data_IF_117086555985
#
_entry.id   IF_117086555985
#
_cell.length_a   1.000
_cell.length_b   1.000
_cell.length_c   1.000
_cell.angle_alpha   90.00
_cell.angle_beta   90.00
_cell.angle_gamma   90.00
#
_symmetry.space_group_name_H-M   'P 1'
#
loop_
_entity.id
_entity.type
_entity.pdbx_description
1 polymer ?
#
# COMPACT_ATOMS: atom_id res chain seq x y z
N UNK A 1 -15.58 -23.19 97.67
CA UNK A 1 -14.68 -24.59 96.99
C UNK A 1 -15.64 -24.49 95.67
N UNK A 2 -15.15 -24.24 94.60
CA UNK A 2 -15.85 -24.19 93.16
C UNK A 2 -14.83 -24.59 92.13
N UNK A 3 -14.58 -25.40 91.22
CA UNK A 3 -14.99 -25.49 89.86
C UNK A 3 -14.50 -26.48 89.13
N UNK A 4 -15.60 -26.82 88.41
CA UNK A 4 -15.31 -28.42 87.64
C UNK A 4 -14.42 -28.05 86.14
N UNK A 5 -13.74 -29.73 86.33
CA UNK A 5 -13.13 -29.82 85.22
C UNK A 5 -14.01 -29.84 83.85
N UNK A 6 -13.18 -28.92 83.35
CA UNK A 6 -13.39 -28.49 81.64
C UNK A 6 -12.29 -29.44 80.82
N UNK A 7 -13.09 -30.26 79.92
CA UNK A 7 -12.37 -31.54 79.15
C UNK A 7 -12.12 -30.34 77.92
N UNK A 8 -10.55 -31.24 77.59
CA UNK A 8 -10.23 -30.14 76.08
C UNK A 8 -10.45 -31.03 74.68
N UNK A 9 -11.21 -30.37 73.81
CA UNK A 9 -11.34 -30.37 72.58
C UNK A 9 -9.89 -30.76 72.16
N UNK A 10 -9.62 -32.08 71.03
CA UNK A 10 -8.64 -32.54 70.18
C UNK A 10 -9.23 -31.47 69.10
N UNK A 11 -8.34 -30.60 68.87
CA UNK A 11 -8.39 -30.18 67.22
C UNK A 11 -7.93 -30.97 66.28
N UNK A 12 -8.48 -31.75 65.48
CA UNK A 12 -8.07 -32.73 64.80
C UNK A 12 -7.43 -31.53 64.01
N UNK A 13 -6.22 -32.00 63.65
CA UNK A 13 -5.10 -30.76 62.87
C UNK A 13 -5.35 -31.84 61.27
N UNK A 14 -6.12 -30.22 60.64
CA UNK A 14 -6.24 -30.18 59.15
C UNK A 14 -4.89 -30.37 58.33
N UNK A 15 -4.70 -31.61 57.54
CA UNK A 15 -4.09 -31.83 56.76
C UNK A 15 -3.63 -30.23 55.80
N UNK A 16 -2.59 -29.19 55.69
CA UNK A 16 -2.50 -27.97 54.73
C UNK A 16 -2.65 -28.72 53.72
N UNK A 17 -2.45 -29.86 53.39
CA UNK A 17 -1.66 -30.02 51.77
C UNK A 17 -3.28 -30.18 50.75
N UNK A 18 -4.37 -30.26 51.32
CA UNK A 18 -5.18 -31.01 50.80
C UNK A 18 -6.19 -29.96 50.04
N UNK A 19 -6.10 -28.24 51.01
CA UNK A 19 -6.61 -26.93 50.59
C UNK A 19 -5.62 -26.59 49.55
N UNK A 20 -4.23 -26.86 49.53
CA UNK A 20 -3.13 -26.24 48.85
C UNK A 20 -3.21 -26.39 47.69
N UNK A 21 -3.91 -28.58 47.42
CA UNK A 21 -3.99 -28.94 46.06
C UNK A 21 -5.41 -28.47 45.81
N UNK A 22 -6.38 -28.00 45.93
CA UNK A 22 -7.59 -27.45 45.58
C UNK A 22 -7.68 -26.16 44.94
N UNK A 23 -6.83 -25.23 45.52
CA UNK A 23 -5.98 -23.92 44.99
C UNK A 23 -5.22 -23.88 43.82
N UNK A 24 -4.46 -25.12 43.73
CA UNK A 24 -3.84 -25.10 42.76
C UNK A 24 -4.93 -26.08 41.26
N UNK A 25 -5.46 -26.62 41.92
CA UNK A 25 -6.20 -26.99 41.06
C UNK A 25 -7.33 -26.13 39.98
N UNK A 26 -7.63 -25.24 41.33
CA UNK A 26 -8.49 -24.21 40.76
C UNK A 26 -7.81 -22.97 40.00
N UNK A 27 -6.74 -22.88 39.74
CA UNK A 27 -5.62 -21.92 39.44
C UNK A 27 -5.70 -22.61 38.15
N UNK A 28 -5.63 -23.68 38.34
CA UNK A 28 -5.47 -25.13 36.31
C UNK A 28 -6.61 -24.74 35.43
N UNK A 29 -7.63 -24.70 36.94
CA UNK A 29 -9.25 -24.98 35.95
C UNK A 29 -9.78 -23.59 35.30
N UNK A 30 -9.10 -22.39 35.94
CA UNK A 30 -9.91 -21.45 35.55
C UNK A 30 -8.07 -20.65 34.53
N UNK A 31 -7.16 -21.37 34.55
CA UNK A 31 -6.38 -20.85 32.91
C UNK A 31 -6.59 -21.47 31.81
N UNK A 32 -7.69 -22.19 31.71
CA UNK A 32 -7.89 -23.32 30.50
C UNK A 32 -9.33 -22.12 30.22
N UNK A 33 -9.78 -21.28 30.94
CA UNK A 33 -11.33 -20.53 30.38
C UNK A 33 -10.76 -19.42 30.32
N UNK A 34 -9.63 -19.21 29.74
CA UNK A 34 -8.47 -17.57 29.09
C UNK A 34 -9.03 -18.11 27.47
N UNK A 35 -9.88 -17.45 27.05
CA UNK A 35 -10.07 -16.80 26.17
C UNK A 35 -9.44 -17.43 24.83
N UNK A 36 -10.73 -18.10 24.17
CA UNK A 36 -10.42 -18.23 22.91
C UNK A 36 -11.26 -17.24 22.42
N UNK A 37 -10.85 -15.98 22.65
CA UNK A 37 -11.45 -14.70 21.99
C UNK A 37 -11.43 -15.29 20.21
N UNK A 38 -11.97 -15.87 19.48
CA UNK A 38 -12.06 -15.97 17.94
C UNK A 38 -11.98 -14.22 17.67
N UNK A 39 -11.37 -13.62 17.74
CA UNK A 39 -11.18 -12.11 17.17
C UNK A 39 -11.53 -12.37 15.64
N UNK A 40 -12.64 -11.93 14.91
CA UNK A 40 -13.10 -11.60 13.87
C UNK A 40 -11.72 -10.79 13.51
N UNK A 41 -11.44 -11.98 12.21
CA UNK A 41 -9.79 -11.32 11.76
C UNK A 41 -10.23 -10.52 11.06
N UNK A 42 -9.23 -9.15 11.47
CA UNK A 42 -9.23 -7.30 11.85
C UNK A 42 -9.29 -7.68 10.11
N UNK A 43 -9.77 -6.59 9.84
CA UNK A 43 -10.21 -6.48 8.19
C UNK A 43 -9.11 -5.72 7.44
N UNK A 44 -7.87 -5.80 8.45
CA UNK A 44 -6.59 -4.46 7.90
C UNK A 44 -6.58 -4.86 6.65
N UNK A 45 -5.91 -4.05 5.60
CA UNK A 45 -4.65 -4.18 4.48
C UNK A 45 -3.75 -4.29 5.78
N UNK A 46 -2.79 -4.94 5.02
CA UNK A 46 -1.26 -5.20 5.94
C UNK A 46 0.13 -5.17 4.82
N UNK A 47 1.01 -4.35 5.04
CA UNK A 47 2.37 -4.24 4.44
C UNK A 47 2.95 -4.82 5.25
N UNK A 48 3.55 -6.00 5.04
CA UNK A 48 5.21 -6.59 5.53
C UNK A 48 6.42 -5.93 4.71
N UNK A 49 7.38 -5.45 5.03
CA UNK A 49 8.71 -5.25 4.36
C UNK A 49 9.56 -6.59 5.20
N UNK A 50 10.09 -7.33 3.97
CA UNK A 50 11.60 -8.18 4.37
C UNK A 50 12.58 -7.66 3.72
N UNK A 51 13.74 -7.36 4.51
CA UNK A 51 15.20 -7.25 3.76
C UNK A 51 15.88 -8.03 3.59
N UNK A 52 16.34 -8.61 2.03
CA UNK A 52 17.42 -9.42 1.63
C UNK A 52 18.46 -9.59 2.30
N UNK A 53 19.03 -10.34 2.60
CA UNK A 53 20.34 -10.31 2.86
C UNK A 53 21.12 -10.97 2.37
N UNK A 54 22.13 -10.69 1.17
CA UNK A 54 23.16 -11.87 0.34
C UNK A 54 23.02 -13.24 0.70
N UNK A 55 22.65 -13.85 0.37
CA UNK A 55 23.47 -15.50 0.68
C UNK A 55 23.56 -16.39 -0.68
N UNK A 56 23.28 -17.87 -0.63
CA UNK A 56 23.62 -18.65 -2.04
C UNK A 56 21.75 -19.05 -2.55
N UNK A 57 20.86 -18.63 -1.91
CA UNK A 57 19.50 -18.95 -2.23
C UNK A 57 19.09 -17.39 -3.03
N UNK A 58 19.56 -16.24 -2.91
CA UNK A 58 19.20 -14.85 -3.59
C UNK A 58 19.08 -14.84 -5.01
N UNK A 59 17.86 -14.65 -5.75
CA UNK A 59 17.51 -15.20 -6.75
C UNK A 59 18.59 -14.03 -7.74
N UNK A 60 19.10 -14.66 -8.56
CA UNK A 60 20.36 -14.29 -9.67
C UNK A 60 20.09 -12.92 -10.55
N UNK A 61 18.68 -12.37 -10.49
CA UNK A 61 18.36 -11.37 -10.83
C UNK A 61 18.17 -9.97 -10.07
N UNK A 62 18.94 -10.24 -9.04
CA UNK A 62 18.67 -9.13 -8.18
C UNK A 62 20.30 -8.76 -8.13
N UNK A 63 21.26 -9.52 -8.83
CA UNK A 63 22.41 -8.62 -8.49
C UNK A 63 22.58 -7.68 -9.92
N UNK A 64 23.23 -6.11 -9.25
CA UNK A 64 24.09 -5.10 -9.66
C UNK A 64 25.70 -5.33 -8.49
N UNK A 65 26.44 -4.56 -9.40
CA UNK A 65 27.98 -4.44 -9.19
C UNK A 65 27.92 -3.45 -8.05
N UNK A 66 27.11 -2.50 -7.80
CA UNK A 66 27.21 -1.38 -6.93
C UNK A 66 25.79 -1.07 -6.25
N UNK A 67 25.61 -1.03 -4.95
CA UNK A 67 24.66 -0.89 -4.24
C UNK A 67 24.73 0.39 -3.38
N UNK A 68 24.00 1.06 -3.48
CA UNK A 68 23.45 2.14 -2.70
C UNK A 68 21.90 2.35 -1.71
N UNK A 69 22.07 3.23 -0.71
CA UNK A 69 21.06 2.81 0.25
C UNK A 69 19.65 3.99 -1.03
N UNK A 70 18.77 2.87 -0.56
CA UNK A 70 16.75 3.61 -1.46
C UNK A 70 17.22 5.17 -1.13
N UNK A 71 17.55 5.46 0.26
CA UNK A 71 17.19 6.76 0.74
C UNK A 71 17.88 7.67 -0.17
N UNK A 72 19.63 7.28 -0.78
CA UNK A 72 20.26 8.38 -1.51
C UNK A 72 19.66 7.93 -3.14
N UNK A 73 18.76 6.97 -3.76
CA UNK A 73 18.65 7.11 -4.89
C UNK A 73 16.97 8.09 -4.73
N UNK A 74 15.83 7.79 -3.77
CA UNK A 74 14.64 8.61 -3.41
C UNK A 74 14.97 9.99 -3.14
N UNK A 75 16.10 10.46 -2.16
CA UNK A 75 16.19 11.77 -1.80
C UNK A 75 17.42 12.73 -2.64
N UNK A 76 17.70 11.91 -3.38
CA UNK A 76 18.61 12.85 -4.53
C UNK A 76 18.11 14.23 -5.01
N UNK A 77 19.06 14.97 -5.01
CA UNK A 77 18.47 16.51 -5.20
C UNK A 77 17.75 17.38 -3.78
N UNK A 78 17.55 16.77 -2.93
CA UNK A 78 16.63 17.22 -1.76
C UNK A 78 18.02 18.06 -0.65
N UNK A 79 17.71 18.97 -0.08
CA UNK A 79 19.00 19.45 1.25
C UNK A 79 18.77 18.71 2.07
N UNK A 80 19.41 18.50 2.82
CA UNK A 80 20.24 17.51 3.81
C UNK A 80 18.89 17.60 5.32
N UNK A 81 18.78 19.24 4.85
CA UNK A 81 18.47 19.41 6.57
C UNK A 81 16.83 19.73 6.26
N UNK A 82 15.89 19.50 4.59
CA UNK A 82 14.86 19.22 4.99
C UNK A 82 14.32 18.16 5.07
N UNK A 83 13.73 17.92 6.96
CA UNK A 83 12.93 17.32 7.32
C UNK A 83 12.58 15.75 6.53
N UNK A 84 14.08 15.06 6.46
CA UNK A 84 14.26 13.92 5.49
C UNK A 84 13.31 12.62 5.29
N UNK A 85 12.54 12.61 6.53
CA UNK A 85 11.52 11.53 6.40
C UNK A 85 10.66 11.75 5.11
N UNK A 86 9.49 13.65 5.41
CA UNK A 86 8.24 13.63 5.29
C UNK A 86 8.36 13.55 3.96
N UNK A 87 9.82 13.90 3.17
CA UNK A 87 9.90 14.54 1.86
C UNK A 87 10.45 12.64 0.57
N UNK A 88 10.68 11.98 2.16
CA UNK A 88 10.97 10.64 1.73
C UNK A 88 9.77 9.62 1.58
N UNK A 89 8.55 9.55 2.89
CA UNK A 89 7.49 9.77 2.35
C UNK A 89 6.86 10.14 1.21
N UNK A 90 6.78 11.42 0.87
CA UNK A 90 5.85 12.07 -0.37
C UNK A 90 6.46 11.43 -1.68
N UNK A 91 7.49 11.44 -1.79
CA UNK A 91 8.45 10.73 -3.25
C UNK A 91 7.43 9.58 -3.60
N UNK A 92 7.54 8.20 -2.56
CA UNK A 92 7.03 7.60 -2.31
C UNK A 92 5.55 7.47 -3.15
N UNK A 93 4.54 8.07 -2.44
CA UNK A 93 3.56 8.68 -2.97
C UNK A 93 3.38 8.75 -4.13
N UNK A 94 4.25 9.82 -4.47
CA UNK A 94 4.38 10.60 -5.98
C UNK A 94 4.64 9.36 -7.11
N UNK A 95 5.61 8.66 -6.47
CA UNK A 95 5.90 7.33 -7.00
C UNK A 95 4.31 6.45 -7.83
N UNK A 96 3.94 6.23 -6.60
CA UNK A 96 3.29 5.07 -6.96
C UNK A 96 1.47 5.02 -7.55
N UNK A 97 1.56 7.24 -7.46
CA UNK A 97 0.42 7.87 -8.27
C UNK A 97 0.27 8.03 -9.66
N UNK A 98 2.00 7.48 -10.21
CA UNK A 98 1.98 6.86 -11.68
C UNK A 98 2.15 5.27 -11.89
N UNK A 99 2.00 4.47 -10.89
CA UNK A 99 1.55 3.00 -11.19
C UNK A 99 0.17 2.84 -10.93
N UNK A 100 -0.24 1.69 -11.72
CA UNK A 100 -1.69 0.86 -12.20
C UNK A 100 -1.41 -0.22 -12.33
N UNK A 101 -2.58 -0.51 -12.24
CA UNK A 101 -3.01 -2.08 -13.18
C UNK A 101 -3.63 -2.03 -13.74
N UNK A 102 -3.76 -2.21 -15.20
CA UNK A 102 -4.57 -2.27 -16.53
C UNK A 102 -6.16 -3.53 -16.00
N UNK A 103 -7.30 -2.78 -16.04
CA UNK A 103 -8.04 -3.88 -15.84
C UNK A 103 -8.61 -4.44 -16.76
N UNK A 104 -8.40 -5.63 -17.39
CA UNK A 104 -9.19 -5.35 -18.77
C UNK A 104 -10.96 -6.34 -18.05
N UNK A 105 -11.61 -5.40 -18.64
CA UNK A 105 -13.31 -5.06 -18.49
C UNK A 105 -14.36 -4.32 -18.47
N UNK A 106 -13.47 -3.15 -17.87
CA UNK A 106 -13.92 -1.78 -17.64
C UNK A 106 -13.46 -0.88 -18.96
N UNK A 107 -14.26 -0.67 -19.61
CA UNK A 107 -14.42 0.50 -20.62
C UNK A 107 -13.85 1.63 -19.89
N UNK A 108 -13.40 2.21 -18.95
CA UNK A 108 -11.98 3.06 -17.43
C UNK A 108 -10.90 2.98 -18.70
N UNK A 109 -10.65 4.23 -19.18
CA UNK A 109 -9.53 4.05 -19.90
C UNK A 109 -8.32 4.84 -18.44
N UNK A 110 -8.99 4.67 -17.00
CA UNK A 110 -8.17 5.06 -16.29
C UNK A 110 -7.43 3.76 -15.67
N UNK A 111 -6.37 3.26 -15.33
CA UNK A 111 -5.98 2.14 -14.36
C UNK A 111 -6.15 1.80 -12.92
N UNK A 112 -6.53 0.77 -12.19
CA UNK A 112 -6.56 0.81 -10.75
C UNK A 112 -5.12 0.72 -9.92
N UNK A 113 -5.26 2.00 -9.41
CA UNK A 113 -3.94 1.94 -8.74
C UNK A 113 -3.59 1.08 -7.69
N UNK A 114 -1.87 0.33 -7.60
CA UNK A 114 -1.65 -0.32 -7.16
C UNK A 114 -1.39 -0.34 -5.38
N UNK A 115 -1.37 0.60 -5.17
CA UNK A 115 -1.08 1.01 -3.54
C UNK A 115 -2.30 2.32 -3.14
N UNK A 116 -2.96 2.35 -2.39
CA UNK A 116 -3.69 3.95 -1.41
C UNK A 116 -2.45 4.89 -1.43
N UNK A 117 -2.78 6.41 -1.38
CA UNK A 117 -2.27 6.82 -0.34
C UNK A 117 -1.29 6.53 0.58
N UNK A 118 -2.51 6.06 1.57
CA UNK A 118 -2.21 5.58 2.70
C UNK A 118 -1.15 4.48 3.25
N UNK A 119 -1.56 3.43 2.17
CA UNK A 119 -0.90 2.25 2.02
C UNK A 119 0.59 3.11 1.30
N UNK A 120 0.85 3.69 0.73
CA UNK A 120 2.24 4.07 0.10
C UNK A 120 2.89 4.95 1.07
N UNK A 121 2.32 5.91 2.34
CA UNK A 121 2.49 6.47 3.46
C UNK A 121 3.63 5.56 4.01
N UNK A 122 2.47 4.05 4.16
CA UNK A 122 3.05 3.49 4.76
C UNK A 122 4.30 2.60 4.84
N UNK A 123 4.33 2.25 3.29
CA UNK A 123 5.23 1.84 3.01
C UNK A 123 7.14 2.86 2.86
N UNK A 124 6.72 3.72 2.62
CA UNK A 124 7.88 4.87 2.80
C UNK A 124 8.35 5.25 4.63
N UNK A 125 7.10 4.94 5.33
CA UNK A 125 7.89 4.75 6.59
C UNK A 125 8.46 3.78 7.35
N UNK A 126 7.92 2.41 6.80
CA UNK A 126 8.62 1.10 6.97
C UNK A 126 10.25 1.18 6.12
N UNK A 127 10.40 1.72 4.96
CA UNK A 127 11.48 1.91 4.44
C UNK A 127 12.36 2.55 5.35
N UNK A 128 12.35 4.21 5.18
CA UNK A 128 12.70 5.03 5.82
C UNK A 128 13.42 4.18 7.53
N UNK A 129 12.59 3.92 8.14
CA UNK A 129 12.78 2.94 9.67
C UNK A 129 14.12 1.69 9.32
N UNK A 130 13.73 0.81 8.16
CA UNK A 130 14.71 -0.11 7.78
C UNK A 130 16.03 0.10 7.47
N UNK A 131 16.36 1.21 6.61
CA UNK A 131 17.30 2.31 6.15
C UNK A 131 18.41 2.94 7.83
N UNK A 132 17.39 3.78 8.30
CA UNK A 132 17.79 4.09 10.00
C UNK A 132 18.57 2.94 10.77
N UNK A 133 17.92 1.50 10.52
CA UNK A 133 18.24 0.85 11.95
C UNK A 133 18.91 -0.62 11.47
N UNK A 134 19.01 -0.86 10.54
CA UNK A 134 19.82 -2.16 9.88
C UNK A 134 21.45 -1.51 9.91
N UNK A 135 21.82 -2.49 10.98
CA UNK A 135 23.39 -2.28 11.18
C UNK A 135 24.08 -2.99 10.86
N UNK A 136 24.08 -4.11 9.65
CA UNK A 136 24.53 -5.24 9.59
C UNK A 136 24.97 -4.83 8.11
N UNK A 137 25.27 -3.70 7.41
CA UNK A 137 25.29 -3.56 6.02
C UNK A 137 23.91 -3.52 5.18
N UNK A 138 24.57 -2.67 4.04
CA UNK A 138 23.16 -2.31 3.01
C UNK A 138 22.44 -3.50 2.52
N UNK A 139 20.96 -3.78 2.29
CA UNK A 139 20.14 -4.86 2.21
C UNK A 139 20.86 -4.93 0.65
N UNK A 140 20.32 -6.63 0.28
CA UNK A 140 20.43 -6.76 -1.35
C UNK A 140 19.27 -5.72 -1.82
N UNK A 141 18.29 -6.13 -1.76
CA UNK A 141 16.91 -6.10 -1.49
C UNK A 141 15.65 -5.91 -0.77
N UNK A 142 14.72 -5.14 -0.99
CA UNK A 142 13.58 -5.40 -0.31
C UNK A 142 12.28 -5.81 -0.93
N UNK A 143 11.66 -6.89 -0.20
CA UNK A 143 10.93 -7.27 -0.78
C UNK A 143 9.77 -7.08 -0.01
N UNK A 144 8.63 -6.60 -0.75
CA UNK A 144 7.76 -5.88 0.24
C UNK A 144 6.10 -6.98 -0.47
N UNK A 145 5.48 -7.38 0.27
CA UNK A 145 4.33 -7.94 0.27
C UNK A 145 3.04 -7.37 0.91
N UNK A 146 2.10 -7.30 -0.41
CA UNK A 146 0.99 -6.50 0.80
C UNK A 146 -0.10 -7.46 0.31
N UNK A 147 -1.07 -7.55 1.52
CA UNK A 147 -2.60 -8.39 1.54
C UNK A 147 -3.44 -7.52 1.66
N UNK A 148 -4.37 -7.49 0.95
CA UNK A 148 -5.53 -7.11 0.83
C UNK A 148 -6.75 -8.23 1.22
N UNK A 149 -7.80 -8.23 1.97
CA UNK A 149 -8.80 -9.05 2.33
C UNK A 149 -9.82 -9.04 1.33
N UNK A 150 -10.56 -10.23 1.15
CA UNK A 150 -11.57 -10.48 0.25
C UNK A 150 -12.23 -10.04 0.90
N UNK A 151 -12.89 -9.35 0.31
CA UNK A 151 -14.81 -8.61 1.47
C UNK A 151 -16.11 -9.85 0.99
N UNK A 152 -16.27 -10.95 -0.07
CA UNK A 152 -16.72 -12.04 0.29
C UNK A 152 -16.11 -12.98 1.20
N UNK A 153 -15.22 -13.45 1.58
CA UNK A 153 -14.73 -14.30 2.39
C UNK A 153 -13.43 -14.19 2.55
N UNK A 154 -13.23 -13.48 4.32
CA UNK A 154 -12.65 -12.50 4.92
C UNK A 154 -11.92 -13.36 5.70
N UNK A 155 -10.80 -13.93 6.38
CA UNK A 155 -9.76 -14.54 6.88
C UNK A 155 -9.85 -15.74 6.07
N UNK A 156 -10.21 -16.33 5.30
CA UNK A 156 -10.21 -17.53 4.22
C UNK A 156 -10.02 -17.21 2.93
N UNK A 157 -9.61 -15.95 2.77
CA UNK A 157 -9.30 -15.64 1.31
C UNK A 157 -8.44 -14.38 1.34
N UNK A 158 -7.40 -14.09 0.64
CA UNK A 158 -6.83 -12.98 0.44
C UNK A 158 -6.39 -12.35 -1.13
N UNK A 159 -6.11 -11.30 -1.38
CA UNK A 159 -5.01 -10.57 -2.62
C UNK A 159 -3.77 -10.63 -1.90
N UNK A 160 -2.90 -10.89 -2.81
CA UNK A 160 -1.34 -11.13 -2.11
C UNK A 160 -0.99 -10.11 -3.46
N UNK A 161 -0.24 -8.87 -3.40
CA UNK A 161 1.25 -8.44 -4.25
C UNK A 161 1.94 -8.52 -3.64
N UNK A 162 3.16 -8.68 -4.68
CA UNK A 162 4.53 -9.21 -3.85
C UNK A 162 5.41 -8.21 -4.89
N UNK A 163 6.43 -7.57 -4.58
CA UNK A 163 7.05 -7.09 -5.47
C UNK A 163 8.76 -6.77 -4.53
N UNK A 164 9.64 -6.36 -5.36
CA UNK A 164 10.95 -6.06 -4.84
C UNK A 164 11.46 -4.72 -5.46
N UNK A 165 12.20 -3.75 -4.29
CA UNK A 165 12.93 -2.91 -4.53
C UNK A 165 14.33 -3.18 -4.41
N UNK A 166 14.79 -2.27 -4.90
CA UNK A 166 16.48 -2.50 -5.13
C UNK A 166 16.90 -1.63 -5.79
N UNK A 167 18.47 -1.18 -5.75
CA UNK A 167 18.49 0.30 -6.48
C UNK A 167 19.91 -0.06 -7.27
N UNK A 168 20.22 0.44 -8.63
CA UNK A 168 21.13 0.50 -9.46
C UNK A 168 21.19 1.54 -9.65
N UNK A 169 22.72 1.94 -10.05
CA UNK A 169 23.57 2.87 -10.58
C UNK A 169 22.89 3.85 -11.11
N UNK A 170 21.83 3.60 -12.31
CA UNK A 170 20.98 4.68 -12.87
C UNK A 170 19.65 5.07 -12.46
N UNK A 171 19.45 4.23 -10.92
CA UNK A 171 18.26 4.47 -10.24
C UNK A 171 17.83 3.55 -9.66
N UNK A 172 16.28 3.24 -9.27
CA UNK A 172 15.27 2.35 -8.28
C UNK A 172 15.12 1.48 -9.43
N UNK A 173 14.87 -0.03 -8.88
CA UNK A 173 13.94 -0.73 -10.30
C UNK A 173 13.29 -1.13 -9.05
N UNK A 174 11.68 -1.07 -9.09
CA UNK A 174 10.60 -2.32 -9.01
C UNK A 174 10.10 -2.95 -9.68
N UNK A 175 10.24 -4.70 -9.09
CA UNK A 175 10.29 -5.36 -10.04
C UNK A 175 9.25 -6.56 -9.32
N UNK A 176 8.07 -6.91 -10.20
CA UNK A 176 6.79 -7.23 -9.24
C UNK A 176 6.77 -8.58 -9.94
N UNK A 177 6.11 -9.29 -8.72
CA UNK A 177 6.58 -10.65 -9.23
C UNK A 177 5.17 -10.93 -9.49
N UNK A 178 4.22 -10.49 -8.05
CA UNK A 178 2.74 -11.48 -8.14
C UNK A 178 2.14 -9.99 -7.86
N UNK A 179 1.26 -9.87 -8.88
CA UNK A 179 -0.05 -8.51 -8.76
C UNK A 179 -1.59 -9.00 -8.21
N UNK A 180 -2.09 -9.36 -7.23
CA UNK A 180 -3.48 -9.75 -7.02
C UNK A 180 -3.53 -11.13 -6.34
N UNK A 181 -2.95 -11.53 -6.15
CA UNK A 181 -2.95 -13.20 -6.64
C UNK A 181 -3.60 -13.72 -5.43
N UNK A 182 -4.51 -14.49 -5.78
CA UNK A 182 -5.93 -14.74 -4.98
C UNK A 182 -4.92 -16.10 -3.85
N UNK A 183 -4.81 -16.22 -2.45
CA UNK A 183 -4.32 -17.08 -2.08
C UNK A 183 -6.06 -17.86 -1.17
N UNK A 184 -6.57 -18.45 -1.26
CA UNK A 184 -7.60 -19.06 -0.06
C UNK A 184 -6.65 -20.49 0.29
N UNK A 185 -7.63 -20.20 1.69
CA UNK A 185 -7.61 -20.99 3.12
C UNK A 185 -8.61 -22.04 3.10
N UNK A 186 -7.86 -23.08 3.89
CA UNK A 186 -9.69 -23.54 4.00
C UNK A 186 -9.86 -23.86 6.02
N UNK A 187 -8.84 -23.11 6.59
CA UNK A 187 -9.02 -23.09 8.07
C UNK A 187 -8.66 -20.75 7.58
N UNK A 188 -8.72 -19.99 8.63
CA UNK A 188 -8.66 -18.56 9.11
C UNK A 188 -6.97 -19.08 9.22
N UNK A 189 -6.48 -17.56 8.09
CA UNK A 189 -5.36 -18.03 8.31
C UNK A 189 -4.22 -17.18 9.16
N UNK A 190 -3.20 -17.55 9.17
CA UNK A 190 -2.12 -16.45 9.95
C UNK A 190 -0.90 -15.70 9.67
N UNK A 191 -0.59 -15.22 10.28
CA UNK A 191 0.68 -14.05 9.54
C UNK A 191 1.42 -14.79 8.75
N UNK A 192 2.57 -16.25 9.18
CA UNK A 192 3.19 -17.20 8.56
C UNK A 192 2.51 -17.93 7.69
N UNK A 193 1.64 -18.31 7.60
CA UNK A 193 0.75 -18.86 6.44
C UNK A 193 0.64 -18.09 5.24
N UNK A 194 0.66 -16.68 5.33
CA UNK A 194 0.35 -16.30 3.68
C UNK A 194 1.75 -15.20 3.87
N UNK A 195 2.81 -14.95 4.48
CA UNK A 195 3.82 -14.40 4.42
C UNK A 195 4.78 -15.58 3.78
N UNK A 196 4.82 -16.65 4.16
CA UNK A 196 5.87 -17.49 3.46
C UNK A 196 5.55 -18.25 2.27
N UNK A 197 4.00 -18.64 1.80
CA UNK A 197 4.00 -18.82 0.37
C UNK A 197 4.67 -18.61 -0.67
N UNK A 198 5.57 -19.48 -0.85
CA UNK A 198 6.31 -19.54 -2.45
C UNK A 198 6.38 -18.12 -3.31
N UNK A 199 7.09 -17.33 -3.40
CA UNK A 199 7.06 -16.64 -4.42
C UNK A 199 7.77 -17.22 -5.76
N UNK A 200 6.68 -17.20 -6.59
CA UNK A 200 6.19 -18.13 -8.21
C UNK A 200 7.44 -16.50 -9.20
N UNK A 201 8.59 -17.71 -9.89
CA UNK A 201 8.61 -16.16 -11.24
C UNK A 201 7.85 -15.78 -11.83
N UNK A 202 8.06 -14.57 -11.69
CA UNK A 202 6.87 -13.28 -12.21
C UNK A 202 6.85 -14.01 -13.50
N UNK A 203 5.40 -13.99 -13.70
CA UNK A 203 4.91 -14.34 -15.28
C UNK A 203 4.75 -13.24 -15.97
N UNK A 204 5.25 -13.14 -17.09
CA UNK A 204 5.30 -11.75 -18.46
C UNK A 204 3.80 -11.85 -18.62
N UNK A 205 2.82 -12.13 -18.45
CA UNK A 205 1.46 -12.35 -18.51
C UNK A 205 0.90 -10.80 -18.27
N UNK A 206 -0.09 -9.94 -18.55
CA UNK A 206 -1.02 -9.09 -18.43
C UNK A 206 -1.61 -8.91 -17.33
N UNK A 207 -1.97 -10.26 -16.47
CA UNK A 207 -2.34 -10.23 -15.23
C UNK A 207 -1.36 -9.84 -14.04
N UNK A 208 -0.01 -9.92 -14.48
CA UNK A 208 1.12 -9.48 -13.97
C UNK A 208 1.75 -8.13 -14.32
N UNK A 209 1.17 -7.32 -15.02
CA UNK A 209 1.31 -5.97 -15.89
C UNK A 209 1.29 -4.81 -15.07
N UNK A 210 2.02 -3.82 -15.07
CA UNK A 210 1.44 -2.65 -14.96
C UNK A 210 1.72 -1.56 -15.78
N UNK A 211 0.29 -0.76 -15.41
CA UNK A 211 0.14 0.61 -16.53
C UNK A 211 0.76 1.52 -15.61
N UNK A 212 1.73 2.23 -16.71
CA UNK A 212 2.20 3.61 -16.87
C UNK A 212 1.48 4.46 -17.67
N UNK A 213 1.20 5.70 -17.46
CA UNK A 213 0.12 6.48 -18.05
C UNK A 213 1.20 7.32 -18.77
N UNK A 214 1.29 7.99 -20.53
CA UNK A 214 1.89 8.17 -21.35
C UNK A 214 2.33 9.64 -20.68
N UNK A 215 1.41 10.52 -19.97
CA UNK A 215 1.69 12.00 -19.45
C UNK A 215 2.77 10.99 -18.43
N UNK A 216 3.50 11.49 -18.32
CA UNK A 216 4.19 11.08 -16.32
C UNK A 216 5.86 11.85 -16.54
N UNK A 217 6.19 12.17 -15.53
CA UNK A 217 7.22 12.79 -15.73
C UNK A 217 8.17 12.33 -16.07
N UNK A 218 9.51 12.75 -16.90
CA UNK A 218 10.62 12.03 -17.30
C UNK A 218 11.38 11.28 -16.18
N UNK A 219 11.91 10.20 -16.57
CA UNK A 219 13.12 9.34 -15.63
C UNK A 219 11.83 7.86 -14.91
N UNK A 220 10.61 8.13 -15.18
CA UNK A 220 9.53 6.56 -14.80
C UNK A 220 9.82 5.97 -16.33
N UNK A 221 10.15 4.80 -16.20
CA UNK A 221 9.91 3.60 -17.76
C UNK A 221 9.86 2.21 -16.95
N UNK A 222 9.27 1.56 -17.91
CA UNK A 222 9.88 0.30 -17.98
C UNK A 222 11.33 -0.21 -17.95
N UNK A 223 11.06 -1.34 -17.29
CA UNK A 223 12.84 -2.00 -17.36
C UNK A 223 13.30 -1.73 -18.32
N UNK A 224 14.04 -1.33 -19.30
CA UNK A 224 14.55 -2.13 -21.10
C UNK A 224 14.95 -3.69 -20.73
N UNK A 225 14.56 -4.57 -21.97
CA UNK A 225 15.12 -5.91 -21.96
C UNK A 225 16.08 -5.65 -22.61
N UNK A 226 16.84 -6.89 -22.29
CA UNK A 226 18.16 -6.80 -23.40
C UNK A 226 17.74 -7.40 -24.54
N UNK A 227 18.83 -7.11 -25.51
CA UNK A 227 18.73 -7.59 -26.67
C UNK A 227 17.72 -8.61 -27.00
N UNK A 228 16.48 -9.39 -27.76
CA UNK A 228 15.71 -9.97 -27.76
C UNK A 228 14.64 -10.33 -26.90
N UNK A 229 14.95 -9.53 -25.87
CA UNK A 229 13.43 -9.97 -25.36
C UNK A 229 12.49 -8.93 -25.23
N UNK A 230 11.16 -9.77 -25.22
CA UNK A 230 10.16 -8.67 -25.08
C UNK A 230 9.82 -7.13 -23.84
N UNK A 231 9.04 -6.90 -23.99
CA UNK A 231 9.30 -5.64 -22.83
C UNK A 231 8.32 -6.12 -21.64
N UNK A 232 9.36 -6.19 -20.29
CA UNK A 232 8.74 -6.76 -19.46
C UNK A 232 8.06 -5.13 -18.66
N UNK A 233 6.46 -5.50 -18.70
CA UNK A 233 5.97 -4.79 -17.96
C UNK A 233 5.34 -4.51 -16.91
N UNK A 234 5.96 -5.81 -16.30
CA UNK A 234 5.87 -5.98 -14.59
C UNK A 234 7.26 -5.42 -14.03
N UNK A 235 7.86 -4.74 -14.44
CA UNK A 235 9.40 -3.83 -14.51
C UNK A 235 9.52 -2.73 -14.39
N UNK A 236 9.66 -1.54 -13.62
CA UNK A 236 9.92 0.25 -13.54
C UNK A 236 11.07 0.09 -12.61
N UNK A 237 11.88 1.15 -13.49
CA UNK A 237 12.94 2.01 -13.09
C UNK A 237 12.75 3.27 -13.00
N UNK A 238 13.08 4.15 -11.98
CA UNK A 238 12.73 5.16 -11.46
C UNK A 238 14.31 5.83 -11.51
N UNK A 239 14.48 6.50 -12.68
CA UNK A 239 16.06 7.34 -12.47
C UNK A 239 15.63 8.63 -11.98
N UNK A 240 17.17 9.37 -11.80
CA UNK A 240 16.84 10.65 -10.59
C UNK A 240 16.00 11.91 -11.48
N UNK A 241 15.59 11.89 -12.39
CA UNK A 241 14.74 12.74 -13.58
C UNK A 241 13.78 12.80 -12.57
N UNK A 242 12.85 11.66 -12.26
CA UNK A 242 11.52 11.44 -11.61
C UNK A 242 11.44 12.59 -10.61
N UNK A 243 12.66 12.40 -9.64
CA UNK A 243 12.19 12.80 -8.08
C UNK A 243 12.57 14.50 -8.68
N UNK A 244 13.38 15.06 -9.33
CA UNK A 244 13.22 16.08 -9.43
C UNK A 244 12.51 16.77 -10.08
N UNK A 245 11.47 15.81 -11.34
CA UNK A 245 10.56 17.02 -12.23
C UNK A 245 9.46 17.37 -11.11
N UNK A 246 9.67 18.78 -11.29
CA UNK A 246 8.19 19.40 -11.44
C UNK A 246 7.50 18.61 -12.51
N UNK A 247 6.39 17.86 -12.33
CA UNK A 247 5.61 17.82 -12.87
C UNK A 247 4.80 19.37 -13.17
N UNK A 248 5.00 19.77 -14.43
CA UNK A 248 4.49 21.30 -15.09
C UNK A 248 2.84 20.82 -14.31
N UNK A 249 2.78 21.47 -12.78
CA UNK A 249 1.40 21.40 -12.82
C UNK A 249 0.58 21.96 -13.93
N UNK A 250 -0.58 20.94 -14.02
CA UNK A 250 -0.97 20.97 -15.34
C UNK A 250 -1.58 22.71 -15.24
N UNK A 251 -1.80 22.82 -16.42
CA UNK A 251 -2.84 24.01 -17.30
C UNK A 251 -4.03 23.17 -17.03
N UNK A 252 -4.49 22.37 -15.95
CA UNK A 252 -5.35 23.34 -15.12
C UNK A 252 -4.95 24.88 -15.00
N UNK A 253 -5.03 25.78 -16.03
CA UNK A 253 -5.62 26.78 -15.63
C UNK A 253 -6.70 26.41 -14.41
N UNK A 254 -6.18 26.94 -13.26
CA UNK A 254 -7.50 27.15 -12.48
C UNK A 254 -8.82 27.62 -13.49
N UNK A 255 -10.09 27.46 -13.46
CA UNK A 255 -11.12 28.19 -14.14
C UNK A 255 -10.57 29.57 -13.31
N UNK A 256 -10.39 30.58 -14.06
CA UNK A 256 -9.92 32.01 -13.99
C UNK A 256 -11.83 32.02 -14.09
N UNK A 257 -12.01 32.61 -12.68
CA UNK A 257 -13.32 33.22 -12.33
C UNK A 257 -13.07 34.39 -12.97
N UNK A 258 -13.52 34.18 -14.46
CA UNK A 258 -14.03 35.51 -15.08
C UNK A 258 -15.18 35.44 -14.75
N UNK A 259 -15.63 36.52 -13.83
CA UNK A 259 -17.12 36.94 -13.74
C UNK A 259 -17.60 37.48 -15.46
N UNK A 260 -18.66 36.05 -15.91
CA UNK A 260 -19.18 36.05 -16.75
C UNK A 260 -20.33 37.08 -17.05
N UNK A 261 -19.45 37.98 -17.27
CA UNK A 261 -20.46 39.14 -18.06
C UNK A 261 -22.18 38.54 -18.37
N UNK A 262 -23.04 39.28 -18.47
CA UNK A 262 -24.28 38.92 -19.12
C UNK A 262 -23.91 38.91 -20.12
N UNK A 263 -22.92 40.20 -20.72
CA UNK A 263 -22.91 40.64 -22.22
C UNK A 263 -21.64 38.82 -22.63
N UNK A 264 -21.20 38.16 -22.32
CA UNK A 264 -20.45 36.63 -22.50
C UNK A 264 -21.20 35.45 -22.53
N UNK A 265 -21.92 35.66 -21.49
CA UNK A 265 -22.99 34.39 -21.22
C UNK A 265 -24.25 34.88 -23.01
N UNK A 266 -24.68 35.37 -23.13
CA UNK A 266 -25.23 35.90 -24.19
C UNK A 266 -24.61 35.48 -25.55
N UNK A 267 -23.48 36.05 -25.75
CA UNK A 267 -22.51 35.74 -27.19
C UNK A 267 -22.20 34.36 -27.24
N UNK A 268 -22.15 33.57 -25.57
CA UNK A 268 -22.25 31.67 -25.66
C UNK A 268 -23.48 31.03 -25.91
N UNK A 269 -24.33 31.63 -26.07
CA UNK A 269 -26.12 31.08 -25.93
C UNK A 269 -26.15 31.60 -27.24
N UNK A 270 -25.64 32.78 -28.05
CA UNK A 270 -25.95 32.79 -29.98
C UNK A 270 -25.25 31.62 -30.55
N UNK A 271 -23.75 31.30 -30.09
CA UNK A 271 -22.68 30.38 -30.40
C UNK A 271 -23.57 29.04 -30.69
N UNK A 272 -24.26 28.93 -29.68
CA UNK A 272 -24.88 27.08 -29.47
C UNK A 272 -26.29 27.23 -29.94
N UNK A 273 -26.72 28.45 -30.57
CA UNK A 273 -27.55 28.48 -31.54
C UNK A 273 -27.31 28.58 -33.08
N UNK A 274 -26.34 29.25 -33.16
CA UNK A 274 -25.32 28.91 -34.88
C UNK A 274 -24.63 27.92 -34.99
N UNK A 275 -25.01 26.99 -33.93
CA UNK A 275 -24.03 25.52 -33.93
C UNK A 275 -25.50 24.71 -33.70
N UNK A 276 -26.87 24.26 -34.15
CA UNK A 276 -27.82 23.98 -33.96
C UNK A 276 -27.51 23.10 -32.80
N UNK A 277 -26.83 23.30 -31.41
CA UNK A 277 -26.88 22.44 -30.55
C UNK A 277 -28.64 22.70 -29.33
N UNK A 278 -28.79 23.74 -29.36
CA UNK A 278 -29.95 24.45 -29.01
C UNK A 278 -30.82 25.04 -30.34
N UNK A 279 -32.80 24.51 -30.15
CA UNK A 279 -33.23 25.33 -30.57
C UNK A 279 -33.80 26.11 -30.50
N UNK A 280 -34.28 27.09 -31.58
CA UNK A 280 -34.74 28.62 -31.52
C UNK A 280 -35.78 29.23 -30.34
N UNK A 281 -36.52 28.27 -29.80
CA UNK A 281 -37.54 28.22 -28.56
C UNK A 281 -36.05 27.56 -27.29
N UNK A 282 -35.35 27.53 -27.36
CA UNK A 282 -35.14 27.19 -25.76
C UNK A 282 -33.99 28.53 -25.97
N UNK A 283 -33.59 28.78 -26.98
CA UNK A 283 -32.62 30.30 -26.95
C UNK A 283 -33.21 31.32 -26.45
N UNK A 284 -34.62 31.76 -26.88
CA UNK A 284 -35.22 32.97 -26.57
C UNK A 284 -35.78 32.76 -25.22
N UNK A 285 -36.09 31.53 -24.36
CA UNK A 285 -36.15 31.14 -23.14
C UNK A 285 -35.21 31.63 -22.45
N UNK A 286 -34.03 30.66 -22.35
CA UNK A 286 -32.60 31.38 -21.90
C UNK A 286 -32.18 32.49 -22.07
N UNK A 287 -32.28 32.85 -23.36
CA UNK A 287 -31.96 34.94 -23.27
C UNK A 287 -32.96 35.65 -22.42
N UNK A 288 -34.26 35.52 -22.34
CA UNK A 288 -34.84 36.10 -21.54
C UNK A 288 -34.53 36.00 -20.09
N UNK A 289 -34.48 34.54 -19.61
CA UNK A 289 -33.77 34.10 -18.38
C UNK A 289 -32.53 35.25 -17.99
N UNK A 290 -31.37 35.69 -18.77
CA UNK A 290 -29.99 35.82 -18.56
C UNK A 290 -30.69 38.17 -18.29
N UNK A 291 -31.85 38.32 -19.19
CA UNK A 291 -31.66 39.51 -19.31
C UNK A 291 -32.69 39.70 -17.95
N UNK A 292 -33.12 39.00 -17.01
CA UNK A 292 -33.70 39.14 -16.01
C UNK A 292 -33.11 39.25 -15.03
N UNK A 293 -31.66 38.90 -14.61
CA UNK A 293 -30.53 38.87 -13.77
C UNK A 293 -29.60 40.62 -13.59
N UNK A 294 -30.71 41.36 -14.72
CA UNK A 294 -30.16 42.77 -14.43
C UNK A 294 -30.71 43.48 -14.09
#
# INVERSE_FOLDING_TARGET
MAACLKNPIRAKKKNPNLFSFLLVFSFITISCISSQKKEMASSSETIVLFYLKKGPETPLFLEPDTWLPIASSVLTGAPIDSTDKTEFVTRWQKLFKFAGIPEPGVISRDPIRVLTEEETAQLGELLFKAEADISDGLPHAYQVIIKREDPIRPGLRIRRTVFYIRNRADGLILEFSEIGQVLDFQTPYSFREWTLVPVSKPDPSTRNSIYLPEIRPEGLDFLSPLPGQAEETNRICVKTGFWTSQILKDTASEPKKFPKSVEDRLKTLKELLDKKLISKPEYEKKKAEILKDL
#
